data_IF_108222415199
#
_entry.id   IF_108222415199
#
_cell.length_a   1.000
_cell.length_b   1.000
_cell.length_c   1.000
_cell.angle_alpha   90.00
_cell.angle_beta   90.00
_cell.angle_gamma   90.00
#
_symmetry.space_group_name_H-M   'P 1'
#
loop_
_entity.id
_entity.type
_entity.pdbx_description
1 polymer ?
#
# COMPACT_ATOMS: atom_id res chain seq x y z
N UNK A 1 -7.97 7.99 6.65
CA UNK A 1 -8.64 7.66 5.80
C UNK A 1 -7.46 7.24 5.04
N UNK A 2 -7.59 6.46 4.02
CA UNK A 2 -6.49 5.94 3.21
C UNK A 2 -6.94 5.79 1.94
N UNK A 3 -5.94 5.93 0.73
CA UNK A 3 -6.16 5.68 -0.53
C UNK A 3 -5.10 4.21 -0.86
N UNK A 4 -5.65 3.49 -1.45
CA UNK A 4 -4.79 2.37 -1.40
C UNK A 4 -4.49 2.80 -3.12
N UNK A 5 -3.25 2.26 -3.40
CA UNK A 5 -2.39 2.18 -4.77
C UNK A 5 -1.96 0.82 -5.06
N UNK A 6 -2.84 0.09 -6.01
CA UNK A 6 -2.42 -1.30 -6.22
C UNK A 6 -2.24 -1.19 -8.18
N UNK A 7 -0.37 -1.88 -7.70
CA UNK A 7 -0.09 -2.09 -9.07
C UNK A 7 -0.39 -3.38 -9.94
N UNK A 8 -0.30 -2.83 -11.17
CA UNK A 8 -0.54 -4.34 -11.48
C UNK A 8 -1.11 -4.05 -13.52
N UNK A 9 -0.35 -5.44 -13.76
CA UNK A 9 -0.66 -4.84 -15.57
C UNK A 9 -2.20 -5.87 -15.67
N UNK A 10 -2.53 -6.52 -15.21
CA UNK A 10 -3.50 -7.62 -15.55
C UNK A 10 -4.60 -7.31 -14.51
N UNK A 11 -5.07 -5.89 -14.90
CA UNK A 11 -6.07 -5.47 -13.52
C UNK A 11 -7.20 -6.33 -14.12
N UNK A 12 -7.99 -6.80 -14.60
CA UNK A 12 -9.41 -7.70 -15.15
C UNK A 12 -9.86 -8.93 -14.44
N UNK A 13 -8.61 -9.71 -13.97
CA UNK A 13 -8.66 -10.87 -13.10
C UNK A 13 -8.60 -10.23 -11.34
N UNK A 14 -7.62 -9.81 -11.16
CA UNK A 14 -7.54 -9.22 -9.86
C UNK A 14 -8.10 -8.41 -9.08
N UNK A 15 -8.36 -7.44 -9.91
CA UNK A 15 -9.68 -6.47 -9.29
C UNK A 15 -10.89 -7.18 -8.46
N UNK A 16 -11.16 -8.32 -9.39
CA UNK A 16 -12.05 -9.18 -8.20
C UNK A 16 -12.13 -9.43 -6.53
N UNK A 17 -10.75 -9.40 -6.88
CA UNK A 17 -10.54 -9.93 -5.48
C UNK A 17 -10.25 -8.84 -4.33
N UNK A 18 -10.35 -7.59 -4.80
CA UNK A 18 -10.36 -6.42 -4.16
C UNK A 18 -11.58 -5.92 -4.12
N UNK A 19 -12.57 -6.51 -4.90
CA UNK A 19 -14.04 -5.96 -4.69
C UNK A 19 -14.87 -5.86 -2.87
N UNK A 20 -14.82 -7.26 -2.67
CA UNK A 20 -15.18 -7.86 -0.71
C UNK A 20 -14.63 -6.17 -0.03
N UNK A 21 -13.52 -6.08 -0.16
CA UNK A 21 -12.87 -4.87 0.84
C UNK A 21 -13.15 -2.99 0.08
N UNK A 22 -13.81 -3.12 -1.33
CA UNK A 22 -14.09 -1.65 -1.94
C UNK A 22 -15.62 -1.61 -0.98
N UNK A 23 -16.24 -3.09 -1.18
CA UNK A 23 -18.04 -2.97 -0.74
C UNK A 23 -18.03 -2.41 0.68
N UNK A 24 -17.08 -3.49 1.73
CA UNK A 24 -16.68 -2.97 3.00
C UNK A 24 -16.20 -1.65 3.49
N UNK A 25 -15.35 -1.10 2.36
CA UNK A 25 -14.84 -0.05 2.76
C UNK A 25 -14.67 0.88 2.39
N UNK A 26 -16.06 1.38 1.90
CA UNK A 26 -16.38 2.66 0.78
C UNK A 26 -15.79 3.73 0.77
N UNK A 27 -15.11 4.23 1.99
CA UNK A 27 -14.60 5.78 2.56
C UNK A 27 -12.96 5.38 2.07
N UNK A 28 -12.42 4.20 1.48
CA UNK A 28 -11.38 4.21 0.99
C UNK A 28 -11.23 4.33 -0.60
N UNK A 29 -10.52 4.86 -1.32
CA UNK A 29 -10.02 5.20 -2.44
C UNK A 29 -9.07 4.03 -2.60
N UNK A 30 -9.63 3.12 -4.01
CA UNK A 30 -8.74 2.42 -4.59
C UNK A 30 -8.14 3.14 -6.22
N UNK A 31 -7.13 3.14 -6.20
CA UNK A 31 -6.78 3.02 -7.54
C UNK A 31 -5.51 2.09 -7.85
N UNK A 32 -6.37 1.18 -9.60
CA UNK A 32 -5.57 0.37 -10.05
C UNK A 32 -4.65 1.15 -11.09
N UNK A 33 -3.15 0.32 -11.31
CA UNK A 33 -2.03 1.71 -12.26
C UNK A 33 -0.86 0.95 -12.71
N UNK A 34 -0.39 0.99 -13.58
CA UNK A 34 0.48 0.22 -14.29
C UNK A 34 1.43 1.06 -13.77
N UNK A 35 2.78 0.74 -14.33
CA UNK A 35 4.23 1.18 -14.01
C UNK A 35 4.22 2.97 -14.46
N UNK A 36 3.68 2.53 -15.66
CA UNK A 36 3.75 4.26 -16.67
C UNK A 36 3.42 4.94 -16.14
N UNK A 37 2.58 5.00 -15.10
CA UNK A 37 1.06 5.61 -14.64
C UNK A 37 1.26 6.39 -13.03
N UNK A 38 1.90 5.63 -12.37
CA UNK A 38 2.36 5.29 -11.02
C UNK A 38 2.49 6.90 -9.82
N UNK A 39 3.23 7.29 -10.73
CA UNK A 39 3.81 8.82 -10.27
C UNK A 39 2.30 9.35 -10.20
N UNK A 40 1.67 9.86 -11.27
CA UNK A 40 0.28 10.50 -11.45
C UNK A 40 -0.63 9.83 -10.70
N UNK A 41 -0.85 8.81 -10.25
CA UNK A 41 -1.60 8.15 -9.65
C UNK A 41 -1.79 8.80 -7.86
N UNK A 42 -0.12 8.47 -7.64
CA UNK A 42 -0.05 9.11 -5.93
C UNK A 42 -0.33 10.82 -6.10
N UNK A 43 0.11 11.43 -7.07
CA UNK A 43 -0.14 12.87 -6.89
C UNK A 43 -2.16 12.94 -6.98
N UNK A 44 -2.92 12.20 -7.64
CA UNK A 44 -4.30 11.92 -7.44
C UNK A 44 -4.89 11.43 -5.95
N UNK A 45 -3.95 10.91 -5.49
CA UNK A 45 -4.51 10.35 -4.20
C UNK A 45 -5.13 11.58 -3.61
N UNK A 46 -6.54 10.81 -3.03
CA UNK A 46 -7.05 11.95 -2.23
C UNK A 46 -6.90 11.72 -0.66
N UNK A 47 -6.51 10.84 -0.29
CA UNK A 47 -5.92 10.46 1.08
C UNK A 47 -4.71 10.66 1.19
N UNK A 48 -4.14 11.32 2.69
CA UNK A 48 -3.13 11.77 2.75
C UNK A 48 -2.11 10.88 3.35
N UNK A 49 -2.51 9.98 3.97
CA UNK A 49 -2.07 8.48 3.77
C UNK A 49 -2.37 7.53 2.79
N UNK A 50 -1.06 7.17 1.87
CA UNK A 50 -1.29 6.29 0.54
C UNK A 50 -1.19 4.74 1.33
N UNK A 51 -1.32 3.83 0.63
CA UNK A 51 -1.18 2.67 0.99
C UNK A 51 -0.89 1.86 -0.31
N UNK A 52 1.07 1.56 -0.82
CA UNK A 52 1.28 1.01 -2.05
C UNK A 52 1.57 -0.51 -1.84
N UNK A 53 0.81 -1.52 -2.82
CA UNK A 53 0.83 -2.69 -3.01
C UNK A 53 0.77 -3.05 -4.43
N UNK A 54 1.17 -4.85 -4.62
CA UNK A 54 0.78 -5.25 -6.11
C UNK A 54 -0.93 -5.51 -5.77
N UNK A 55 -1.10 -5.71 -6.88
CA UNK A 55 -2.48 -6.50 -7.13
C UNK A 55 -3.19 -7.66 -6.82
N UNK A 56 -2.19 -8.61 -6.64
CA UNK A 56 -1.86 -10.09 -6.31
C UNK A 56 -1.72 -9.60 -4.43
N UNK A 57 -1.07 -8.86 -4.00
CA UNK A 57 -0.75 -8.84 -2.65
C UNK A 57 -1.88 -7.79 -2.16
N UNK A 58 -2.60 -8.76 -1.33
CA UNK A 58 -3.99 -8.52 -0.52
C UNK A 58 -4.05 -8.44 0.98
N UNK A 59 -4.41 -6.85 1.67
CA UNK A 59 -4.12 -7.05 2.99
C UNK A 59 -4.94 -7.72 3.51
N UNK A 60 -4.35 -8.22 4.28
CA UNK A 60 -5.23 -9.29 5.58
C UNK A 60 -6.50 -7.94 6.44
N UNK A 61 -7.90 -8.43 7.23
CA UNK A 61 -7.93 -7.43 7.94
C UNK A 61 -7.25 -6.96 9.27
N UNK A 62 -6.24 -7.45 9.77
CA UNK A 62 -5.63 -6.88 10.93
C UNK A 62 -5.09 -5.84 9.90
N UNK A 63 -4.82 -5.73 9.10
CA UNK A 63 -3.61 -4.82 8.06
C UNK A 63 -4.36 -3.97 8.12
N UNK A 64 -5.81 -3.83 7.53
CA UNK A 64 -7.05 -2.62 7.46
C UNK A 64 -6.96 -2.11 8.47
N UNK A 65 -7.13 -3.06 9.89
CA UNK A 65 -7.31 -1.93 11.28
C UNK A 65 -6.26 -1.41 11.61
N UNK A 66 -4.96 -2.15 11.23
CA UNK A 66 -3.29 -1.14 11.41
C UNK A 66 -3.34 -0.35 10.74
N UNK A 67 -3.78 -0.11 9.02
CA UNK A 67 -3.84 0.90 8.46
C UNK A 67 -4.99 2.14 8.84
N UNK A 68 -5.38 1.88 9.36
CA UNK A 68 -6.67 2.92 10.00
C UNK A 68 -6.65 3.56 11.11
N UNK A 69 -5.19 2.92 11.91
CA UNK A 69 -4.70 3.73 13.04
C UNK A 69 -3.66 4.17 12.93
N UNK A 70 -3.16 4.17 12.07
CA UNK A 70 -1.65 5.08 11.33
C UNK A 70 -2.28 6.29 10.64
N UNK A 71 -2.94 6.28 10.23
CA UNK A 71 -3.84 6.90 9.48
C UNK A 71 -3.90 8.77 9.66
N UNK A 72 -2.98 9.44 8.33
CA UNK A 72 -2.36 10.74 9.11
C UNK A 72 -1.46 11.03 10.17
N UNK A 73 -0.30 9.98 10.44
CA UNK A 73 0.66 9.74 11.22
C UNK A 73 1.97 9.74 10.68
N UNK A 74 2.79 10.08 11.46
CA UNK A 74 4.15 10.21 11.02
C UNK A 74 4.84 8.83 10.71
N UNK A 75 3.90 8.19 10.41
CA UNK A 75 4.01 6.36 10.88
C UNK A 75 3.82 5.55 9.56
N UNK A 76 4.86 4.24 9.35
CA UNK A 76 4.60 3.50 8.03
C UNK A 76 4.74 2.04 8.20
N UNK A 77 3.46 1.12 7.61
CA UNK A 77 3.32 0.12 8.24
C UNK A 77 3.91 -0.95 6.39
N UNK A 78 4.80 -1.54 7.48
CA UNK A 78 5.54 -2.45 6.32
C UNK A 78 4.74 -4.07 6.30
N UNK A 79 3.92 -4.90 5.30
CA UNK A 79 3.89 -6.01 5.88
C UNK A 79 5.17 -7.27 6.20
N UNK A 80 5.13 -8.01 7.39
CA UNK A 80 5.54 -9.04 7.27
C UNK A 80 5.38 -10.18 6.45
N UNK A 81 6.43 -10.59 5.24
CA UNK A 81 6.30 -11.69 4.56
C UNK A 81 6.26 -12.98 5.57
N UNK A 82 5.25 -13.41 5.38
CA UNK A 82 5.59 -14.80 5.83
C UNK A 82 6.72 -15.36 5.11
N UNK A 83 7.85 -16.61 5.68
CA UNK A 83 8.29 -17.64 5.73
C UNK A 83 7.49 -18.91 5.27
N UNK A 84 6.91 -18.95 4.02
CA UNK A 84 6.61 -20.14 3.70
C UNK A 84 5.63 -20.27 2.75
N UNK A 85 5.18 -19.06 2.66
CA UNK A 85 4.21 -18.89 0.86
C UNK A 85 5.20 -18.68 -0.20
N UNK A 86 5.96 -19.56 -0.57
CA UNK A 86 7.34 -19.73 -1.81
C UNK A 86 7.55 -18.21 -2.08
N UNK A 87 8.71 -17.83 -2.04
CA UNK A 87 9.75 -16.38 -2.00
C UNK A 87 8.63 -15.61 -2.68
N UNK A 88 8.35 -15.04 -1.18
CA UNK A 88 7.91 -13.68 -1.49
C UNK A 88 8.97 -12.41 -1.99
N UNK A 89 9.11 -11.92 -3.22
CA UNK A 89 10.25 -11.22 -3.82
C UNK A 89 10.57 -10.05 -2.58
N UNK A 90 11.45 -9.92 -2.00
CA UNK A 90 12.09 -9.47 -1.23
C UNK A 90 11.86 -7.91 -1.30
N UNK A 91 11.27 -7.08 -2.56
CA UNK A 91 10.94 -5.87 -3.13
C UNK A 91 9.81 -5.15 -2.31
N UNK A 92 10.07 -3.88 -1.76
CA UNK A 92 9.88 -3.17 -0.70
C UNK A 92 8.43 -2.32 -1.42
N UNK A 93 7.79 -3.65 -2.60
CA UNK A 93 6.59 -3.02 -3.52
C UNK A 93 5.19 -2.31 -2.44
N UNK A 94 5.49 -2.97 -1.27
CA UNK A 94 4.04 -2.94 -0.48
C UNK A 94 4.09 -2.24 1.05
N UNK A 95 3.59 -0.87 1.19
CA UNK A 95 4.02 -0.42 2.72
C UNK A 95 3.15 0.70 2.32
N UNK A 96 2.77 1.73 3.25
CA UNK A 96 1.78 2.55 3.73
C UNK A 96 2.97 4.25 4.60
N UNK A 97 2.43 4.97 3.45
CA UNK A 97 3.54 6.50 3.61
C UNK A 97 2.50 7.41 3.97
N UNK A 98 2.74 8.80 4.01
CA UNK A 98 1.92 9.37 3.96
C UNK A 98 2.80 10.96 2.57
N UNK A 99 1.62 10.30 1.51
CA UNK A 99 1.67 10.91 0.62
C UNK A 99 2.83 12.01 0.20
N UNK A 100 2.59 13.48 1.22
CA UNK A 100 2.82 14.43 1.08
C UNK A 100 5.14 13.93 0.84
N UNK A 101 5.18 13.36 2.04
CA UNK A 101 6.56 12.79 2.09
C UNK A 101 7.33 12.05 1.37
N UNK A 102 5.80 11.17 0.70
CA UNK A 102 6.74 10.13 -0.16
C UNK A 102 7.21 11.17 -1.53
N UNK A 103 6.18 11.81 -1.79
CA UNK A 103 6.52 12.31 -3.29
C UNK A 103 7.81 13.48 -3.00
N UNK A 104 7.65 14.18 -1.60
CA UNK A 104 8.77 15.35 -1.55
C UNK A 104 10.82 14.26 -1.30
N UNK A 105 10.18 13.12 -1.39
CA UNK A 105 11.16 11.77 -1.28
C UNK A 105 11.20 11.51 -2.54
N UNK A 106 11.12 11.96 -3.45
CA UNK A 106 11.52 11.60 -4.95
C UNK A 106 10.27 10.28 -5.65
N UNK A 107 9.70 9.97 -4.52
CA UNK A 107 8.91 8.42 -4.58
C UNK A 107 9.99 7.71 -4.06
N UNK A 108 10.73 7.66 -3.57
CA UNK A 108 11.33 6.65 -2.66
C UNK A 108 11.41 6.26 -0.97
N UNK A 109 11.44 5.32 -0.53
CA UNK A 109 10.69 4.75 0.27
C UNK A 109 11.32 5.04 1.25
N UNK A 110 13.23 4.46 1.10
CA UNK A 110 13.93 4.67 1.73
C UNK A 110 14.54 6.03 2.15
N UNK A 111 14.56 7.06 1.09
CA UNK A 111 14.66 8.47 1.40
C UNK A 111 13.67 8.98 1.88
N UNK A 112 12.23 8.90 1.99
CA UNK A 112 11.37 9.19 2.77
C UNK A 112 11.40 8.82 4.20
N UNK A 113 12.04 7.98 4.75
CA UNK A 113 12.13 7.06 5.99
C UNK A 113 13.82 7.92 6.53
N UNK A 114 14.75 7.97 5.58
CA UNK A 114 15.77 8.73 6.05
C UNK A 114 15.36 10.19 6.93
N UNK A 115 14.67 11.04 5.42
CA UNK A 115 14.43 12.37 5.86
C UNK A 115 13.64 12.84 6.51
N UNK A 116 12.52 11.65 7.25
CA UNK A 116 11.09 11.98 8.08
C UNK A 116 11.20 11.15 8.94
N UNK A 117 12.35 10.61 9.11
CA UNK A 117 12.51 9.17 10.48
C UNK A 117 11.06 8.89 11.17
N UNK A 118 9.69 8.44 9.95
CA UNK A 118 8.65 7.91 10.93
C UNK A 118 8.94 6.54 11.70
N UNK A 119 7.62 6.02 12.59
CA UNK A 119 7.58 5.02 13.30
C UNK A 119 7.40 3.98 12.32
N UNK A 120 8.31 2.76 12.68
CA UNK A 120 7.81 1.99 11.54
C UNK A 120 7.47 0.44 12.29
N UNK A 121 6.21 0.05 11.46
CA UNK A 121 5.31 -0.92 12.20
C UNK A 121 5.65 -2.59 10.92
N UNK A 122 6.65 -3.07 11.02
CA UNK A 122 6.86 -4.06 10.64
C UNK A 122 6.24 -5.13 11.03
N UNK A 123 4.66 -5.21 10.77
CA UNK A 123 3.41 -6.04 11.46
C UNK A 123 2.50 -6.35 10.22
N UNK A 124 2.83 -5.57 9.19
CA UNK A 124 1.00 -5.88 8.60
C UNK A 124 1.72 -7.60 8.01
N UNK A 125 0.26 -7.75 7.07
CA UNK A 125 -0.11 -9.60 7.17
C UNK A 125 -0.82 -8.76 5.41
N UNK A 126 -0.58 -10.16 4.51
CA UNK A 126 -1.41 -10.16 3.31
C UNK A 126 -1.83 -11.34 2.61
N UNK A 127 -2.61 -11.95 2.16
CA UNK A 127 -2.94 -12.45 1.35
C UNK A 127 -2.65 -12.16 -0.34
N UNK A 128 -1.89 -13.29 -0.56
CA UNK A 128 -1.14 -13.60 -1.94
C UNK A 128 -1.98 -14.31 -2.93
N UNK A 129 -1.99 -14.16 -3.95
CA UNK A 129 -3.37 -14.67 -4.94
C UNK A 129 -2.25 -14.79 -5.99
N UNK A 130 -2.08 -16.05 -6.85
CA UNK A 130 -1.59 -16.80 -7.72
C UNK A 130 -2.58 -17.29 -8.57
#
# INVERSE_FOLDING_TARGET
MITFIIKGEDQKLFKYFWMPFQIKYPRYQYLFVNENQFKQTIVKAKHVTIFITDIDAVPTYETMVLLENIGGKNEVLLPKWYEGYGKPSKDLNTFSVLKEKFVSAGYDLEECIEKWTPVVHSKGTMYYVK
#
